data_IF_961289521996
#
_entry.id   IF_961289521996
#
_cell.length_a   1.000
_cell.length_b   1.000
_cell.length_c   1.000
_cell.angle_alpha   90.00
_cell.angle_beta   90.00
_cell.angle_gamma   90.00
#
_symmetry.space_group_name_H-M   'P 1'
#
loop_
_entity.id
_entity.type
_entity.pdbx_description
1 polymer ?
#
# COMPACT_ATOMS: atom_id res chain seq x y z
N UNK A 1 -17.04 17.16 23.22
CA UNK A 1 -17.23 17.30 21.82
C UNK A 1 -15.40 17.24 20.94
N UNK A 2 -14.94 18.28 21.78
CA UNK A 2 -13.33 18.49 20.79
C UNK A 2 -12.94 16.83 20.54
N UNK A 3 -13.14 15.57 21.65
CA UNK A 3 -12.34 14.81 21.53
C UNK A 3 -12.85 13.61 20.55
N UNK A 4 -13.91 13.89 20.24
CA UNK A 4 -14.56 13.01 19.19
C UNK A 4 -14.18 13.46 17.80
N UNK A 5 -14.08 14.59 17.28
CA UNK A 5 -13.46 15.05 16.32
C UNK A 5 -12.07 15.27 15.80
N UNK A 6 -11.29 14.99 16.77
CA UNK A 6 -9.98 14.52 16.96
C UNK A 6 -9.72 13.25 16.13
N UNK A 7 -10.82 12.23 17.06
CA UNK A 7 -10.62 11.06 16.69
C UNK A 7 -10.81 10.77 15.26
N UNK A 8 -11.88 11.07 14.77
CA UNK A 8 -12.47 11.16 13.38
C UNK A 8 -11.82 11.40 12.06
N UNK A 9 -10.61 12.49 12.21
CA UNK A 9 -9.63 13.19 11.81
C UNK A 9 -8.62 11.71 11.70
N UNK A 10 -8.16 11.45 12.71
CA UNK A 10 -7.07 10.32 12.55
C UNK A 10 -7.69 9.31 12.08
N UNK A 11 -8.79 8.61 12.17
CA UNK A 11 -9.75 7.70 11.37
C UNK A 11 -9.26 8.03 9.50
N UNK A 12 -10.11 9.08 9.52
CA UNK A 12 -9.97 9.47 8.33
C UNK A 12 -8.26 10.25 7.30
N UNK A 13 -7.81 9.92 8.02
CA UNK A 13 -5.76 10.32 7.44
C UNK A 13 -5.92 8.70 7.76
N UNK A 14 -6.12 7.84 8.02
CA UNK A 14 -5.42 6.42 7.99
C UNK A 14 -6.26 5.63 6.92
N UNK A 15 -7.59 5.72 6.65
CA UNK A 15 -8.15 5.37 5.30
C UNK A 15 -7.63 6.03 4.43
N UNK A 16 -7.40 7.67 3.83
CA UNK A 16 -6.79 8.30 3.24
C UNK A 16 -5.70 7.75 2.57
N UNK A 17 -4.51 7.92 3.79
CA UNK A 17 -3.10 7.14 3.57
C UNK A 17 -3.37 6.17 3.13
N UNK A 18 -4.03 4.67 3.44
CA UNK A 18 -4.27 3.58 2.93
C UNK A 18 -5.04 3.49 1.30
N UNK A 19 -5.53 4.02 0.91
CA UNK A 19 -6.23 4.67 -0.27
C UNK A 19 -5.17 4.85 -1.13
N UNK A 20 -4.63 6.31 -0.83
CA UNK A 20 -3.31 6.61 -1.62
C UNK A 20 -2.31 5.94 -1.92
N UNK A 21 -2.08 5.47 -0.82
CA UNK A 21 -1.21 4.07 -0.97
C UNK A 21 -1.57 3.50 -2.09
N UNK A 22 -2.40 2.73 -1.80
CA UNK A 22 -3.56 1.20 -3.29
C UNK A 22 -3.49 1.80 -4.72
N UNK A 23 -3.49 2.93 -4.54
CA UNK A 23 -3.09 3.56 -6.12
C UNK A 23 -1.76 2.80 -7.07
N UNK A 24 -0.81 3.34 -6.69
CA UNK A 24 0.62 2.93 -7.12
C UNK A 24 0.79 1.00 -6.47
N UNK A 25 -0.08 0.56 -6.23
CA UNK A 25 -0.01 -0.95 -5.68
C UNK A 25 -0.09 -1.60 -6.96
N UNK A 26 -0.63 -1.39 -8.08
CA UNK A 26 -1.13 -2.00 -9.35
C UNK A 26 0.59 -1.89 -9.94
N UNK A 27 1.26 -0.78 -10.18
CA UNK A 27 2.28 -0.51 -10.59
C UNK A 27 3.49 -1.56 -10.02
N UNK A 28 3.28 -1.35 -8.62
CA UNK A 28 4.70 -2.09 -7.65
C UNK A 28 4.33 -3.42 -7.95
N UNK A 29 3.04 -3.78 -8.21
CA UNK A 29 3.07 -5.39 -8.62
C UNK A 29 3.18 -6.13 -9.57
N UNK A 30 3.47 -5.29 -10.78
CA UNK A 30 3.48 -5.06 -11.79
C UNK A 30 5.12 -5.22 -12.16
N UNK A 31 5.76 -4.32 -11.33
CA UNK A 31 7.29 -4.07 -11.36
C UNK A 31 7.67 -5.21 -10.73
N UNK A 32 7.03 -6.02 -9.53
CA UNK A 32 7.80 -7.08 -8.81
C UNK A 32 7.44 -7.90 -9.53
N UNK A 33 6.26 -8.82 -10.41
CA UNK A 33 6.36 -9.66 -11.40
C UNK A 33 7.28 -9.74 -12.18
N UNK A 34 7.36 -8.33 -12.94
CA UNK A 34 8.57 -8.68 -14.09
C UNK A 34 10.17 -8.76 -13.42
N UNK A 35 10.40 -8.17 -12.29
CA UNK A 35 11.86 -8.31 -11.41
C UNK A 35 12.37 -9.49 -11.05
N UNK A 36 10.98 -10.11 -10.79
CA UNK A 36 11.45 -11.77 -10.12
C UNK A 36 11.07 -13.15 -11.06
N UNK A 37 10.27 -13.03 -12.12
CA UNK A 37 9.71 -13.81 -13.27
C UNK A 37 10.09 -13.53 -14.34
N UNK A 38 10.33 -12.15 -15.10
CA UNK A 38 10.49 -11.84 -16.22
C UNK A 38 9.55 -12.41 -17.21
N UNK A 39 9.29 -11.46 -18.13
CA UNK A 39 8.05 -11.46 -19.38
C UNK A 39 8.16 -12.04 -20.65
N UNK A 40 9.21 -11.63 -20.85
CA UNK A 40 10.00 -12.04 -22.01
C UNK A 40 11.55 -12.62 -21.90
N UNK A 41 11.91 -12.48 -20.90
CA UNK A 41 12.80 -13.63 -20.91
C UNK A 41 13.41 -13.35 -19.08
N UNK A 42 14.29 -14.24 -19.19
CA UNK A 42 14.72 -14.72 -17.99
C UNK A 42 15.14 -13.49 -16.89
N UNK A 43 14.61 -12.81 -15.87
CA UNK A 43 15.26 -11.85 -15.11
C UNK A 43 16.71 -12.20 -14.89
N UNK A 44 17.18 -10.86 -14.75
CA UNK A 44 18.43 -10.45 -14.21
C UNK A 44 18.56 -11.08 -12.92
N UNK A 45 19.90 -11.29 -12.21
CA UNK A 45 19.98 -10.65 -10.34
C UNK A 45 19.63 -9.46 -10.04
N UNK A 46 19.75 -8.36 -11.13
CA UNK A 46 19.65 -6.92 -10.94
C UNK A 46 18.29 -6.71 -10.62
N UNK A 47 17.59 -7.10 -11.98
CA UNK A 47 16.13 -6.82 -11.91
C UNK A 47 15.25 -7.27 -10.46
N UNK A 48 16.21 -8.67 -9.95
CA UNK A 48 15.15 -8.84 -9.03
C UNK A 48 15.98 -8.55 -7.44
N UNK A 49 16.87 -7.60 -7.65
CA UNK A 49 17.30 -7.14 -6.42
C UNK A 49 16.68 -5.75 -6.57
N UNK A 50 16.52 -5.32 -7.82
CA UNK A 50 15.80 -3.36 -7.77
C UNK A 50 13.90 -3.96 -7.29
N UNK A 51 13.95 -4.93 -8.06
CA UNK A 51 11.94 -5.49 -7.20
C UNK A 51 11.81 -5.76 -6.15
N UNK A 52 13.07 -6.24 -5.09
CA UNK A 52 13.11 -6.54 -3.64
C UNK A 52 13.33 -5.42 -3.12
N UNK A 53 13.85 -4.50 -3.79
CA UNK A 53 14.21 -3.12 -2.76
C UNK A 53 13.05 -2.34 -3.44
N UNK A 54 12.36 -2.47 -4.29
CA UNK A 54 10.78 -1.29 -4.68
C UNK A 54 9.90 -1.82 -3.53
N UNK A 55 10.01 -3.36 -3.34
CA UNK A 55 8.78 -4.47 -2.35
C UNK A 55 9.17 -3.30 -1.27
N UNK A 56 10.46 -3.49 -0.60
CA UNK A 56 11.14 -3.09 0.77
C UNK A 56 10.96 -1.97 1.35
N UNK A 57 10.84 -0.73 0.33
CA UNK A 57 10.69 0.41 0.23
C UNK A 57 8.76 0.38 0.24
N UNK A 58 8.50 0.01 -0.53
CA UNK A 58 6.86 0.11 -0.61
C UNK A 58 6.27 -0.47 0.75
N UNK A 59 6.95 -1.29 1.70
CA UNK A 59 6.39 -2.15 2.88
C UNK A 59 6.78 -1.15 3.95
N UNK A 60 7.67 -0.51 3.68
CA UNK A 60 8.58 0.50 4.49
C UNK A 60 7.59 1.75 4.96
N UNK A 61 7.25 2.14 4.40
CA UNK A 61 6.10 3.58 3.58
C UNK A 61 4.95 3.36 4.06
N UNK A 62 4.39 1.93 3.96
CA UNK A 62 2.96 1.07 4.83
C UNK A 62 3.53 1.01 5.99
N UNK A 63 3.89 0.72 6.35
CA UNK A 63 4.20 0.23 7.61
C UNK A 63 4.62 1.63 8.73
N UNK A 64 5.74 2.67 8.57
CA UNK A 64 5.94 3.75 9.10
C UNK A 64 4.86 4.38 8.98
N UNK A 65 4.23 4.97 7.68
CA UNK A 65 2.72 5.94 7.79
C UNK A 65 1.36 4.98 9.01
N UNK A 66 1.07 3.69 8.73
CA UNK A 66 0.41 3.43 9.60
C UNK A 66 0.86 3.29 10.76
N UNK A 67 1.91 3.29 11.08
CA UNK A 67 2.86 3.35 12.93
C UNK A 67 2.45 4.66 13.22
N UNK A 68 2.67 5.85 12.42
CA UNK A 68 2.99 7.26 12.45
C UNK A 68 1.44 7.73 13.17
N UNK A 69 0.50 7.28 12.32
CA UNK A 69 -1.29 7.72 12.80
C UNK A 69 -1.87 6.84 13.49
N UNK A 70 -1.42 5.71 13.51
CA UNK A 70 -1.87 4.79 14.80
C UNK A 70 -1.02 5.07 16.31
N UNK A 71 -0.29 5.46 16.36
CA UNK A 71 1.23 5.68 17.37
C UNK A 71 0.79 6.19 18.74
N UNK A 72 -0.93 6.76 19.12
CA UNK A 72 -1.61 6.62 20.38
C UNK A 72 -2.46 5.61 20.85
N UNK A 73 -2.96 4.84 19.69
CA UNK A 73 -3.92 3.83 19.90
C UNK A 73 -2.88 2.59 20.51
N UNK A 74 -3.74 1.72 21.12
CA UNK A 74 -3.66 0.32 21.94
C UNK A 74 -2.98 -0.52 20.86
N UNK A 75 -2.02 -1.40 21.50
CA UNK A 75 -1.95 -2.73 20.92
C UNK A 75 -2.51 -3.36 20.37
N UNK A 76 -3.62 -3.94 20.75
CA UNK A 76 -4.66 -4.13 20.19
C UNK A 76 -5.42 -3.50 18.38
N UNK A 77 -5.92 -2.49 19.32
CA UNK A 77 -6.15 -1.35 17.96
C UNK A 77 -5.40 -1.79 16.80
N UNK A 78 -4.06 -1.17 17.12
CA UNK A 78 -2.82 -0.76 15.91
C UNK A 78 -2.53 -2.24 15.23
N UNK A 79 -2.69 -3.36 15.89
CA UNK A 79 -2.37 -4.86 14.97
C UNK A 79 -3.93 -4.65 13.81
N UNK A 80 -4.88 -4.80 14.61
CA UNK A 80 -5.98 -4.60 14.03
C UNK A 80 -6.70 -3.87 12.96
N UNK A 81 -6.09 -2.65 13.38
CA UNK A 81 -6.13 -1.73 11.90
C UNK A 81 -5.13 -1.69 10.82
N UNK A 82 -3.41 -2.26 11.78
CA UNK A 82 -2.66 -2.58 10.19
C UNK A 82 -3.40 -4.11 9.37
N UNK A 83 -3.79 -4.87 10.08
CA UNK A 83 -4.99 -5.96 9.51
C UNK A 83 -5.82 -5.45 8.19
N UNK A 84 -6.93 -4.69 8.92
CA UNK A 84 -7.71 -4.31 8.23
C UNK A 84 -7.24 -2.96 6.98
N UNK A 85 -6.00 -2.50 7.39
CA UNK A 85 -5.02 -1.47 5.94
C UNK A 85 -5.17 -2.27 4.90
N UNK A 86 -5.09 -3.89 4.70
CA UNK A 86 -4.79 -4.60 3.59
C UNK A 86 -5.91 -4.37 2.54
N UNK A 87 -7.67 -4.54 3.32
CA UNK A 87 -9.06 -4.14 2.20
C UNK A 87 -8.77 -2.47 1.81
N UNK A 88 -8.28 -1.28 2.41
CA UNK A 88 -8.31 -0.23 1.33
C UNK A 88 -7.19 -0.13 0.21
N UNK A 89 -6.22 -0.58 0.70
CA UNK A 89 -5.19 -1.19 0.09
C UNK A 89 -5.50 -1.85 -1.26
N UNK A 90 -6.51 -3.21 -1.10
CA UNK A 90 -6.62 -4.35 -2.33
C UNK A 90 -7.69 -2.97 -3.13
N UNK A 91 -8.56 -2.77 -2.57
CA UNK A 91 -9.88 -1.82 -3.26
C UNK A 91 -9.19 -0.83 -3.91
N UNK A 92 -8.73 -0.42 -3.47
CA UNK A 92 -7.88 0.83 -4.04
C UNK A 92 -6.77 0.44 -5.17
N UNK A 93 -6.24 -1.07 -5.13
CA UNK A 93 -5.04 -1.55 -6.49
C UNK A 93 -6.45 -1.70 -7.31
N UNK A 94 -7.21 -2.38 -7.20
CA UNK A 94 -8.06 -2.75 -7.99
C UNK A 94 -8.75 -1.90 -8.86
N UNK A 95 -9.52 -0.68 -8.45
CA UNK A 95 -9.88 0.16 -8.70
C UNK A 95 -9.01 0.96 -9.93
N UNK A 96 -7.75 1.19 -9.08
CA UNK A 96 -6.69 1.69 -9.99
C UNK A 96 -6.05 1.08 -11.38
N UNK A 97 -5.75 -0.54 -11.10
CA UNK A 97 -6.11 -1.37 -11.80
C UNK A 97 -7.02 -1.32 -13.35
N UNK A 98 -8.11 -1.23 -13.07
CA UNK A 98 -9.39 -1.27 -13.67
C UNK A 98 -9.20 0.14 -14.58
N UNK A 99 -9.27 0.97 -13.91
CA UNK A 99 -8.97 2.68 -15.18
C UNK A 99 -7.71 2.67 -15.77
N UNK A 100 -6.39 2.02 -15.20
CA UNK A 100 -5.87 2.47 -16.31
C UNK A 100 -5.74 1.45 -17.09
N UNK A 101 -6.19 -0.28 -17.13
CA UNK A 101 -6.80 -0.99 -18.20
C UNK A 101 -7.76 -0.17 -18.98
N UNK A 102 -8.65 0.78 -18.75
CA UNK A 102 -10.13 1.03 -19.28
C UNK A 102 -9.46 2.09 -19.83
N UNK A 103 -8.12 2.96 -19.86
CA UNK A 103 -7.70 4.05 -20.95
C UNK A 103 -6.40 3.43 -21.83
N UNK A 104 -6.26 2.66 -21.47
CA UNK A 104 -4.72 1.57 -22.38
C UNK A 104 -5.62 1.03 -23.47
N UNK A 105 -6.65 0.75 -23.10
CA UNK A 105 -7.45 0.25 -24.61
C UNK A 105 -8.27 0.97 -25.55
#
# INVERSE_FOLDING_TARGET
>A
MRQTVFKDRKFMAYWLFNIGLGIPTPYAIIYMIFGFYGFMSRPTLHDRYLALGALCVYLLIWFIGNYIILRKEDRGTKIGMLMLSTLPLAISAFISFKIIAAISS
#
